data_IF_214442380832
#
_entry.id   IF_214442380832
#
_cell.length_a   1.000
_cell.length_b   1.000
_cell.length_c   1.000
_cell.angle_alpha   90.00
_cell.angle_beta   90.00
_cell.angle_gamma   90.00
#
_symmetry.space_group_name_H-M   'P 1'
#
loop_
_entity.id
_entity.type
_entity.pdbx_description
1 polymer ?
#
# COMPACT_ATOMS: atom_id res chain seq x y z
N UNK A 1 -0.06 -6.64 -35.17
CA UNK A 1 -1.45 -6.02 -34.63
C UNK A 1 -2.32 -6.87 -33.44
N UNK A 2 -1.85 -7.66 -32.55
CA UNK A 2 -2.05 -9.06 -31.89
C UNK A 2 -2.61 -8.37 -30.54
N UNK A 3 -4.18 -9.09 -30.40
CA UNK A 3 -5.08 -9.08 -29.01
C UNK A 3 -4.45 -9.25 -28.15
N UNK A 4 -3.86 -7.96 -27.35
CA UNK A 4 -3.40 -8.55 -25.80
C UNK A 4 -5.03 -9.27 -24.95
N UNK A 5 -4.94 -9.76 -24.79
CA UNK A 5 -5.85 -10.67 -23.82
C UNK A 5 -5.38 -10.22 -22.89
N UNK A 6 -6.47 -9.51 -22.08
CA UNK A 6 -5.68 -8.84 -20.55
C UNK A 6 -6.35 -9.59 -19.79
N UNK A 7 -5.53 -10.65 -19.22
CA UNK A 7 -5.75 -11.31 -18.04
C UNK A 7 -6.69 -10.29 -16.86
N UNK A 8 -7.80 -11.19 -16.36
CA UNK A 8 -7.85 -10.26 -15.95
C UNK A 8 -7.24 -10.38 -14.04
N UNK A 9 -7.61 -8.87 -13.31
CA UNK A 9 -7.80 -9.16 -11.53
C UNK A 9 -8.97 -9.99 -11.21
N UNK A 10 -8.43 -10.64 -10.56
CA UNK A 10 -9.43 -11.71 -9.93
C UNK A 10 -8.95 -11.24 -8.26
N UNK A 11 -10.35 -10.72 -7.69
CA UNK A 11 -10.58 -10.81 -6.70
C UNK A 11 -9.87 -11.98 -5.37
N UNK A 12 -8.86 -11.87 -4.73
CA UNK A 12 -8.66 -13.42 -4.18
C UNK A 12 -8.99 -13.22 -2.66
N UNK A 13 -8.99 -12.07 -2.35
CA UNK A 13 -9.09 -11.36 -0.61
C UNK A 13 -10.04 -10.51 -0.97
N UNK A 14 -10.90 -10.80 0.02
CA UNK A 14 -11.98 -9.40 0.36
C UNK A 14 -11.68 -8.59 1.79
N UNK A 15 -12.17 -7.16 1.59
CA UNK A 15 -11.83 -6.39 2.82
C UNK A 15 -13.02 -6.88 3.75
N UNK A 16 -13.41 -7.50 3.71
CA UNK A 16 -14.61 -8.37 5.22
C UNK A 16 -13.76 -9.31 5.50
N UNK A 17 -13.24 -10.29 4.51
CA UNK A 17 -13.04 -11.21 5.20
C UNK A 17 -11.21 -11.24 5.56
N UNK A 18 -10.66 -10.23 4.84
CA UNK A 18 -8.89 -9.92 5.50
C UNK A 18 -9.53 -9.23 6.78
N UNK A 19 -10.12 -8.59 7.13
CA UNK A 19 -10.10 -7.88 8.32
C UNK A 19 -10.89 -9.10 9.63
N UNK A 20 -11.45 -9.79 8.81
CA UNK A 20 -11.90 -11.19 10.27
C UNK A 20 -10.84 -11.96 10.06
N UNK A 21 -9.73 -12.33 9.56
CA UNK A 21 -8.42 -12.64 9.35
C UNK A 21 -7.68 -12.13 10.33
N UNK A 22 -7.46 -11.15 9.69
CA UNK A 22 -6.32 -9.78 10.99
C UNK A 22 -6.90 -9.84 12.41
N UNK A 23 -7.84 -9.51 12.78
CA UNK A 23 -8.92 -9.33 13.93
C UNK A 23 -8.04 -10.50 14.59
N UNK A 24 -8.26 -11.93 14.02
CA UNK A 24 -8.49 -13.02 14.95
C UNK A 24 -6.72 -13.46 14.92
N UNK A 25 -5.92 -12.40 14.46
CA UNK A 25 -4.27 -12.74 14.59
C UNK A 25 -3.46 -11.77 15.61
N UNK A 26 -4.56 -10.41 15.83
CA UNK A 26 -4.19 -8.94 16.78
C UNK A 26 -2.88 -9.43 17.55
N UNK A 27 -3.34 -10.38 18.45
CA UNK A 27 -2.34 -10.84 19.64
C UNK A 27 -1.77 -12.54 19.22
N UNK A 28 -1.54 -12.85 18.32
CA UNK A 28 -1.24 -14.27 17.80
C UNK A 28 0.40 -13.98 17.46
N UNK A 29 1.07 -14.63 18.24
CA UNK A 29 2.84 -14.98 17.34
C UNK A 29 3.04 -14.88 16.06
N UNK A 30 3.55 -14.85 15.27
CA UNK A 30 4.00 -15.00 14.13
C UNK A 30 3.82 -16.64 13.63
N UNK A 31 3.30 -16.94 12.61
CA UNK A 31 2.52 -18.31 12.18
C UNK A 31 3.44 -18.93 11.40
N UNK A 32 4.36 -17.69 10.69
CA UNK A 32 5.48 -18.26 9.70
C UNK A 32 6.86 -18.15 10.23
N UNK A 33 6.99 -18.34 11.74
CA UNK A 33 8.14 -17.47 12.59
C UNK A 33 9.35 -18.47 12.14
N UNK A 34 8.84 -19.83 11.87
CA UNK A 34 10.07 -20.65 11.53
C UNK A 34 10.21 -21.16 10.49
N UNK A 35 9.36 -20.82 9.45
CA UNK A 35 9.72 -21.33 7.91
C UNK A 35 10.14 -20.06 7.35
N UNK A 36 9.58 -18.83 7.59
CA UNK A 36 10.20 -17.28 6.83
C UNK A 36 11.38 -16.76 7.98
N UNK A 37 12.50 -16.74 7.09
CA UNK A 37 13.59 -15.78 7.69
C UNK A 37 13.48 -14.52 7.85
N UNK A 38 13.51 -14.05 8.63
CA UNK A 38 13.72 -12.43 8.96
C UNK A 38 14.49 -11.57 7.92
N UNK A 39 13.71 -10.70 6.88
CA UNK A 39 14.04 -10.47 5.49
C UNK A 39 12.82 -9.68 4.92
N UNK A 40 13.21 -8.72 3.79
CA UNK A 40 11.72 -8.36 3.21
C UNK A 40 11.35 -9.18 2.33
N UNK A 41 10.19 -9.58 2.61
CA UNK A 41 9.05 -10.79 2.35
C UNK A 41 9.25 -10.60 0.31
N UNK A 42 9.55 -12.13 -0.09
CA UNK A 42 8.99 -12.19 -1.63
C UNK A 42 7.62 -12.55 -1.88
N UNK A 43 6.91 -12.53 -3.19
CA UNK A 43 5.77 -12.35 -3.42
C UNK A 43 5.23 -13.63 -2.92
N UNK A 44 5.63 -14.56 -2.53
CA UNK A 44 5.31 -16.00 -2.42
C UNK A 44 5.07 -15.94 -0.72
N UNK A 45 5.95 -15.10 0.03
CA UNK A 45 5.47 -14.56 1.80
C UNK A 45 4.73 -13.78 1.55
N UNK A 46 4.34 -12.35 0.78
CA UNK A 46 3.65 -12.01 0.98
C UNK A 46 1.99 -12.51 0.32
N UNK A 47 2.08 -13.31 -0.52
CA UNK A 47 0.50 -13.82 -0.20
C UNK A 47 0.30 -15.04 0.72
N UNK A 48 1.30 -15.74 1.47
CA UNK A 48 0.90 -16.51 2.21
C UNK A 48 1.00 -15.25 3.61
N UNK A 49 1.17 -14.32 4.30
CA UNK A 49 0.69 -13.28 5.04
C UNK A 49 -0.65 -12.92 4.54
N UNK A 50 -1.28 -12.32 3.49
CA UNK A 50 -2.04 -12.22 2.85
C UNK A 50 -3.16 -13.11 2.79
N UNK A 51 -3.03 -14.21 2.81
CA UNK A 51 -3.91 -15.17 2.87
C UNK A 51 -4.39 -15.89 4.23
N UNK A 52 -3.14 -15.75 5.00
CA UNK A 52 -3.71 -16.36 6.57
C UNK A 52 -3.94 -15.10 7.16
N UNK A 53 -3.27 -14.12 7.30
CA UNK A 53 -3.49 -13.08 8.21
C UNK A 53 -4.60 -11.84 8.13
N UNK A 54 -4.47 -11.69 6.33
CA UNK A 54 -5.26 -10.57 6.07
C UNK A 54 -4.86 -9.32 6.16
N UNK A 55 -2.93 -9.15 5.94
CA UNK A 55 -2.31 -7.77 6.28
C UNK A 55 -2.76 -6.74 5.20
N UNK A 56 -2.75 -7.13 4.31
CA UNK A 56 -3.56 -6.07 3.39
C UNK A 56 -4.76 -5.97 2.71
N UNK A 57 -5.42 -5.39 2.09
CA UNK A 57 -6.98 -5.99 1.00
C UNK A 57 -7.31 -4.66 0.54
N UNK A 58 -8.12 -4.56 -0.40
CA UNK A 58 -8.61 -5.84 -1.64
C UNK A 58 -7.32 -6.72 -1.93
N UNK A 59 -7.29 -7.88 -1.60
CA UNK A 59 -6.01 -8.82 -2.77
C UNK A 59 -6.54 -9.15 -4.05
N UNK A 60 -5.43 -8.64 -5.15
CA UNK A 60 -5.95 -9.31 -6.34
C UNK A 60 -4.75 -10.09 -6.54
N UNK A 61 -5.35 -10.96 -7.67
CA UNK A 61 -4.43 -11.80 -8.26
C UNK A 61 -4.78 -11.71 -10.12
N UNK A 62 -3.99 -12.34 -10.39
CA UNK A 62 -4.02 -12.38 -12.29
C UNK A 62 -3.59 -11.04 -12.97
N UNK A 63 -3.66 -10.42 -13.77
CA UNK A 63 -3.48 -9.16 -14.39
C UNK A 63 -2.37 -9.36 -15.49
N UNK A 64 -1.70 -10.73 -15.59
CA UNK A 64 -0.42 -10.86 -16.34
C UNK A 64 0.50 -9.64 -16.19
N UNK A 65 1.00 -9.44 -16.59
CA UNK A 65 2.22 -8.10 -17.15
C UNK A 65 1.77 -7.22 -15.94
N UNK A 66 0.55 -7.00 -15.80
CA UNK A 66 0.14 -5.56 -14.94
C UNK A 66 -0.46 -5.98 -13.57
N UNK A 67 -0.05 -7.07 -12.78
CA UNK A 67 0.01 -8.11 -11.77
C UNK A 67 0.25 -6.82 -10.39
N UNK A 68 -0.59 -6.93 -9.75
CA UNK A 68 -0.38 -5.82 -8.62
C UNK A 68 0.61 -6.71 -7.86
N UNK A 69 1.03 -7.65 -7.32
CA UNK A 69 1.55 -8.54 -7.10
C UNK A 69 3.04 -8.60 -7.78
N UNK A 70 4.42 -7.83 -6.93
CA UNK A 70 5.57 -8.03 -7.47
C UNK A 70 6.60 -9.13 -6.93
N UNK A 71 7.50 -9.28 -7.38
CA UNK A 71 8.83 -10.20 -6.79
C UNK A 71 8.83 -10.16 -5.52
N UNK A 72 8.94 -9.05 -5.10
CA UNK A 72 9.05 -8.45 -3.37
C UNK A 72 8.17 -7.51 -2.70
N UNK A 73 6.97 -7.01 -3.69
CA UNK A 73 6.10 -5.48 -3.40
C UNK A 73 4.79 -5.83 -4.16
N UNK A 74 3.79 -5.01 -3.59
CA UNK A 74 2.48 -5.35 -4.32
C UNK A 74 2.22 -3.87 -4.34
N UNK A 75 1.66 -3.44 -5.25
CA UNK A 75 1.24 -2.42 -6.15
C UNK A 75 0.22 -1.75 -5.37
N UNK A 76 -0.19 -0.17 -4.62
CA UNK A 76 -1.49 0.67 -3.89
C UNK A 76 -1.35 1.51 -5.40
N UNK A 77 -3.01 1.23 -5.45
CA UNK A 77 -3.11 2.40 -6.19
C UNK A 77 -3.78 3.95 -5.29
N UNK A 78 -4.45 4.68 -6.02
CA UNK A 78 -5.34 5.96 -5.69
C UNK A 78 -7.03 5.01 -4.96
N UNK A 79 -7.12 5.22 -3.94
CA UNK A 79 -8.42 5.24 -2.91
C UNK A 79 -9.42 5.98 -3.42
N UNK A 80 -10.30 6.13 -2.15
CA UNK A 80 -11.47 7.00 -2.53
C UNK A 80 -11.91 8.48 -2.32
N UNK A 81 -10.21 8.80 -1.69
CA UNK A 81 -10.05 10.42 -1.20
C UNK A 81 -8.99 10.57 -1.71
N UNK A 82 -9.12 12.14 -1.94
CA UNK A 82 -7.84 12.56 -1.72
C UNK A 82 -8.11 14.59 -1.37
N UNK A 83 -7.16 14.99 -0.83
CA UNK A 83 -7.23 16.48 0.18
C UNK A 83 -6.34 17.12 -0.54
N UNK A 84 -6.40 18.55 -0.34
CA UNK A 84 -5.76 19.78 -0.72
C UNK A 84 -6.21 20.48 0.68
N UNK A 85 -5.18 20.41 1.53
CA UNK A 85 -5.05 21.55 2.77
C UNK A 85 -4.83 22.79 1.99
N UNK A 86 -5.97 23.95 2.64
CA UNK A 86 -6.23 25.07 2.36
C UNK A 86 -5.72 25.66 3.98
N UNK A 87 -4.46 26.86 3.26
CA UNK A 87 -4.58 27.30 4.57
C UNK A 87 -4.66 28.13 4.90
N UNK A 88 -6.03 28.98 4.02
CA UNK A 88 -6.60 29.96 5.05
C UNK A 88 -8.07 29.72 5.79
N UNK A 89 -8.52 28.38 5.15
CA UNK A 89 -9.40 27.95 6.35
C UNK A 89 -8.95 27.06 7.14
N UNK A 90 -7.98 26.81 6.85
CA UNK A 90 -7.05 25.46 8.02
C UNK A 90 -8.03 24.18 8.00
N UNK A 91 -8.39 23.80 6.38
CA UNK A 91 -9.63 22.47 6.33
C UNK A 91 -8.89 21.75 5.23
N UNK A 92 -8.96 20.36 5.33
CA UNK A 92 -8.97 19.20 3.99
C UNK A 92 -10.13 19.73 3.09
N UNK A 93 -10.05 20.46 1.85
CA UNK A 93 -11.00 20.27 0.93
C UNK A 93 -10.44 18.96 -0.14
N UNK A 94 -12.10 18.33 -0.41
CA UNK A 94 -11.75 16.73 -1.06
C UNK A 94 -11.53 17.52 -2.41
N UNK A 95 -10.81 16.66 -3.11
CA UNK A 95 -10.16 17.07 -4.88
C UNK A 95 -10.48 15.89 -5.55
N UNK A 96 -10.87 14.47 -5.12
CA UNK A 96 -11.41 13.78 -5.96
C UNK A 96 -12.39 13.67 -6.28
N UNK A 97 -12.75 13.27 -7.61
CA UNK A 97 -13.94 13.12 -8.36
C UNK A 97 -14.03 11.41 -8.48
N UNK A 98 -15.31 11.09 -8.48
CA UNK A 98 -15.22 9.53 -8.42
C UNK A 98 -15.00 9.39 -10.05
N UNK A 99 -14.39 8.44 -10.41
CA UNK A 99 -13.98 7.86 -11.90
C UNK A 99 -13.38 8.48 -12.83
N UNK A 100 -13.02 9.90 -12.45
CA UNK A 100 -12.21 10.99 -12.92
C UNK A 100 -10.92 10.58 -12.59
N UNK A 101 -9.41 11.09 -13.49
CA UNK A 101 -8.27 10.99 -12.81
C UNK A 101 -8.35 11.91 -11.75
N UNK A 102 -7.46 11.67 -10.87
CA UNK A 102 -6.98 12.46 -9.74
C UNK A 102 -6.10 13.94 -10.22
N UNK A 103 -6.14 14.79 -10.07
CA UNK A 103 -5.79 16.26 -10.63
C UNK A 103 -5.12 16.54 -9.83
N UNK A 104 -3.53 16.91 -9.94
CA UNK A 104 -2.46 17.20 -8.55
C UNK A 104 -2.24 18.35 -9.78
N UNK A 105 -2.78 19.80 -8.81
CA UNK A 105 -2.28 21.19 -9.74
C UNK A 105 -0.63 21.35 -9.68
N UNK A 106 -0.47 22.48 -10.72
CA UNK A 106 1.03 22.33 -10.14
C UNK A 106 1.38 23.23 -8.93
N UNK A 107 2.92 22.87 -8.53
CA UNK A 107 3.58 23.31 -7.07
C UNK A 107 2.70 23.04 -5.97
N UNK A 108 1.90 22.55 -5.87
CA UNK A 108 1.22 22.13 -5.04
C UNK A 108 1.43 20.25 -4.10
N UNK A 109 0.84 20.42 -3.28
CA UNK A 109 0.70 19.02 -2.29
C UNK A 109 -0.91 18.52 -2.23
N UNK A 110 -0.75 17.36 -2.40
CA UNK A 110 -1.73 16.65 -2.53
C UNK A 110 -1.54 15.12 -1.68
N UNK A 111 -3.15 15.36 -0.82
CA UNK A 111 -2.55 14.26 0.00
C UNK A 111 -3.56 13.14 -0.46
N UNK A 112 -3.50 11.98 -1.03
CA UNK A 112 -4.18 10.72 -1.52
C UNK A 112 -4.16 9.77 -0.32
N UNK A 113 -5.62 9.04 -0.43
CA UNK A 113 -5.31 8.01 0.20
C UNK A 113 -5.26 6.41 -0.80
N UNK A 114 -4.67 5.35 -0.01
CA UNK A 114 -4.11 4.49 -1.12
C UNK A 114 -5.73 3.78 -1.13
N UNK A 115 -5.95 3.01 -1.98
CA UNK A 115 -6.83 1.52 -2.23
C UNK A 115 -7.21 0.47 -1.32
N UNK A 116 -5.80 0.44 -0.72
CA UNK A 116 -5.57 -0.49 0.56
C UNK A 116 -5.77 -0.23 1.72
N UNK A 117 -6.23 -1.46 2.67
CA UNK A 117 -6.44 -1.05 3.89
C UNK A 117 -5.38 -2.23 4.71
N UNK A 118 -4.86 -1.56 5.59
CA UNK A 118 -3.30 -2.43 5.88
C UNK A 118 -3.83 -2.46 7.99
N UNK A 119 -3.38 -3.47 7.80
CA UNK A 119 -3.78 -4.62 9.14
C UNK A 119 -2.62 -5.39 9.49
N UNK A 120 -1.32 -4.56 9.62
CA UNK A 120 0.18 -5.19 10.06
C UNK A 120 0.18 -5.77 11.14
N UNK A 121 0.40 -6.97 11.79
CA UNK A 121 0.68 -7.31 12.91
C UNK A 121 1.76 -6.59 13.46
N UNK A 122 2.21 -7.50 14.99
CA UNK A 122 3.10 -6.39 15.28
C UNK A 122 4.64 -6.84 15.14
N UNK A 123 5.15 -8.14 13.85
CA UNK A 123 6.39 -8.63 13.65
C UNK A 123 6.71 -8.43 12.12
N UNK A 124 5.83 -7.53 11.30
CA UNK A 124 5.78 -7.32 9.90
C UNK A 124 5.22 -5.39 9.64
N UNK A 125 6.70 -4.92 9.32
CA UNK A 125 6.90 -3.47 8.84
C UNK A 125 6.32 -3.26 7.94
N UNK A 126 6.17 -1.96 7.59
CA UNK A 126 5.33 -1.48 5.62
C UNK A 126 6.63 -0.49 5.32
N UNK A 127 6.86 -0.67 4.13
CA UNK A 127 7.95 0.29 3.41
C UNK A 127 7.16 0.76 2.61
N UNK A 128 6.54 1.73 2.21
CA UNK A 128 6.13 2.32 0.57
C UNK A 128 6.78 3.23 -0.31
N UNK A 129 7.11 3.30 -1.69
CA UNK A 129 7.55 3.95 -2.66
C UNK A 129 6.89 4.36 -3.58
N UNK A 130 6.76 5.84 -4.30
CA UNK A 130 6.28 5.85 -5.27
C UNK A 130 6.42 5.07 -6.48
N UNK A 131 5.56 4.84 -7.51
CA UNK A 131 6.35 4.12 -8.78
C UNK A 131 7.58 5.36 -9.12
N UNK A 132 8.63 4.62 -9.73
CA UNK A 132 9.26 5.70 -10.96
C UNK A 132 8.72 6.31 -11.60
N UNK A 133 7.62 6.20 -12.61
CA UNK A 133 7.14 6.32 -13.79
C UNK A 133 6.41 8.16 -13.39
N UNK A 134 6.07 7.74 -12.22
CA UNK A 134 5.47 9.17 -11.12
C UNK A 134 6.68 9.96 -10.55
N UNK A 135 7.87 9.45 -10.02
CA UNK A 135 9.06 10.24 -9.75
C UNK A 135 9.52 10.92 -11.15
N UNK A 136 9.69 10.04 -12.19
CA UNK A 136 10.43 10.68 -13.54
C UNK A 136 9.22 11.91 -14.36
N UNK A 137 8.34 12.05 -14.17
CA UNK A 137 7.07 12.70 -14.10
C UNK A 137 7.16 14.35 -13.52
N UNK A 138 8.07 13.97 -12.13
CA UNK A 138 7.70 14.97 -11.60
C UNK A 138 6.82 15.25 -10.30
N UNK A 139 6.40 14.24 -10.16
CA UNK A 139 6.01 14.14 -8.56
C UNK A 139 7.01 13.15 -7.65
N UNK A 140 7.28 14.31 -5.91
CA UNK A 140 7.71 13.85 -5.15
C UNK A 140 6.95 13.47 -3.90
N UNK A 141 7.44 12.19 -3.83
CA UNK A 141 7.00 11.70 -1.91
C UNK A 141 8.05 11.28 -1.38
N UNK A 142 7.64 11.61 0.17
CA UNK A 142 8.87 12.00 0.78
C UNK A 142 9.80 10.62 1.21
N UNK A 143 10.86 10.37 1.34
CA UNK A 143 12.04 9.47 1.34
C UNK A 143 11.46 8.01 1.62
N UNK A 144 10.45 7.15 1.15
CA UNK A 144 10.20 5.51 1.39
C UNK A 144 9.92 5.66 2.89
N UNK A 145 8.60 5.60 3.19
CA UNK A 145 7.70 6.00 4.72
C UNK A 145 7.63 5.20 5.42
N UNK A 146 8.20 5.00 6.48
CA UNK A 146 8.08 3.51 7.26
C UNK A 146 7.16 3.51 8.03
N UNK A 147 6.11 2.23 8.15
CA UNK A 147 5.07 2.10 8.51
C UNK A 147 5.04 1.35 10.12
N UNK A 148 4.92 1.80 11.09
CA UNK A 148 5.55 0.62 12.38
C UNK A 148 4.12 -0.43 12.17
N UNK A 149 4.78 -1.30 12.65
CA UNK A 149 4.07 -2.77 13.23
C UNK A 149 3.08 -2.43 14.07
N UNK A 150 2.24 -3.33 13.62
CA UNK A 150 0.31 -2.76 14.57
C UNK A 150 -0.18 -1.50 13.99
N UNK A 151 -0.06 -1.13 12.73
CA UNK A 151 -0.76 -0.03 12.24
C UNK A 151 -1.80 -1.00 11.41
N UNK A 152 -2.95 -0.13 11.94
CA UNK A 152 -3.94 -0.74 11.36
C UNK A 152 -4.64 0.38 10.87
N UNK A 153 -5.30 0.65 9.20
CA UNK A 153 -5.78 1.74 8.57
C UNK A 153 -5.63 1.71 7.41
N UNK A 154 -5.50 2.71 6.78
CA UNK A 154 -5.44 4.10 5.58
C UNK A 154 -4.54 4.27 5.39
N UNK A 155 -3.31 4.22 4.30
CA UNK A 155 -2.16 5.14 4.84
C UNK A 155 -2.53 6.05 3.53
N UNK A 156 -2.36 7.80 4.02
CA UNK A 156 -2.00 9.20 3.50
C UNK A 156 -1.00 9.83 2.56
N UNK A 157 -1.16 9.55 1.58
CA UNK A 157 0.17 9.82 1.11
C UNK A 157 0.50 11.41 0.42
N UNK A 158 0.66 11.92 1.16
CA UNK A 158 1.22 13.46 0.36
C UNK A 158 2.26 13.15 -0.73
N UNK A 159 1.61 13.59 -1.98
CA UNK A 159 1.95 13.62 -3.98
C UNK A 159 2.97 15.41 -3.46
N UNK A 160 3.82 15.84 -3.75
CA UNK A 160 4.01 16.68 -4.22
C UNK A 160 4.44 16.83 -6.03
N UNK A 161 3.89 17.67 -6.72
CA UNK A 161 3.75 18.45 -7.54
C UNK A 161 4.51 19.50 -7.93
N UNK A 162 6.53 18.72 -8.41
CA UNK A 162 7.28 19.51 -8.57
C UNK A 162 7.72 20.38 -9.89
N UNK A 163 6.51 20.06 -11.10
CA UNK A 163 6.20 20.94 -12.33
C UNK A 163 5.43 22.27 -12.34
N UNK A 164 5.61 22.79 -13.26
CA UNK A 164 4.61 23.74 -13.63
C UNK A 164 3.07 23.68 -14.17
N UNK A 165 3.40 22.12 -14.46
CA UNK A 165 1.96 21.98 -15.47
C UNK A 165 1.01 21.05 -14.27
N UNK A 166 -0.63 20.97 -14.07
CA UNK A 166 -1.13 19.99 -13.55
C UNK A 166 -0.88 18.84 -14.06
N UNK A 167 -0.67 17.56 -13.02
CA UNK A 167 -0.43 16.15 -13.30
C UNK A 167 -1.83 15.40 -13.16
N UNK A 168 -1.91 14.53 -13.97
CA UNK A 168 -3.26 13.60 -14.07
C UNK A 168 -2.64 12.09 -13.64
N UNK A 169 -3.34 11.86 -13.16
CA UNK A 169 -3.13 10.56 -12.43
C UNK A 169 -4.35 9.28 -13.00
N UNK A 170 -4.80 8.03 -13.51
CA UNK A 170 -5.67 7.45 -13.67
C UNK A 170 -6.02 7.03 -12.38
N UNK A 171 -7.13 6.50 -12.24
CA UNK A 171 -7.70 5.82 -10.47
C UNK A 171 -6.95 4.25 -10.52
N UNK A 172 -7.14 3.69 -11.50
CA UNK A 172 -6.73 2.01 -12.03
C UNK A 172 -4.85 1.99 -12.41
N UNK A 173 -4.53 3.59 -12.63
CA UNK A 173 -2.72 2.74 -12.08
C UNK A 173 -2.12 3.06 -10.79
N UNK A 174 -1.27 2.56 -10.79
CA UNK A 174 -0.55 1.93 -9.78
C UNK A 174 0.53 3.50 -9.43
N UNK A 175 0.01 3.39 -8.04
CA UNK A 175 0.77 4.81 -7.48
C UNK A 175 2.16 4.33 -6.57
N UNK A 176 1.93 3.18 -6.13
CA UNK A 176 3.00 3.26 -5.10
C UNK A 176 3.33 1.69 -5.06
N UNK A 177 4.56 1.09 -4.99
CA UNK A 177 5.12 -0.41 -4.08
C UNK A 177 5.00 -0.39 -2.80
N UNK A 178 4.35 -1.27 -2.23
CA UNK A 178 4.80 -2.01 -0.83
C UNK A 178 5.30 -2.71 -0.52
N UNK A 179 5.95 -2.71 0.03
CA UNK A 179 7.43 -3.96 0.35
C UNK A 179 7.15 -4.18 2.35
N UNK A 180 6.71 -5.39 2.48
CA UNK A 180 6.75 -5.89 3.90
C UNK A 180 8.08 -6.30 4.21
N UNK A 181 9.11 -5.44 5.04
CA UNK A 181 9.96 -5.72 6.46
C UNK A 181 9.47 -6.72 7.24
N UNK A 182 10.31 -7.91 7.60
CA UNK A 182 10.11 -8.63 8.88
C UNK A 182 11.56 -8.64 9.51
N UNK A 183 11.37 -8.20 10.46
CA UNK A 183 12.24 -7.84 11.56
C UNK A 183 12.71 -9.49 11.83
N UNK A 184 13.73 -9.13 12.99
CA UNK A 184 14.21 -10.13 13.29
C UNK A 184 13.13 -10.09 14.71
N UNK A 185 13.09 -11.37 14.96
CA UNK A 185 11.85 -11.19 16.48
C UNK A 185 12.82 -11.27 17.39
N UNK A 186 12.99 -10.40 18.31
CA UNK A 186 14.20 -10.49 19.83
C UNK A 186 12.77 -11.45 20.49
N UNK A 187 13.17 -12.06 20.77
CA UNK A 187 12.85 -13.01 22.33
C UNK A 187 13.02 -11.81 23.60
N UNK A 188 11.53 -11.48 23.94
CA UNK A 188 12.03 -10.70 25.06
C UNK A 188 12.53 -11.64 26.05
N UNK A 189 14.04 -11.45 26.68
CA UNK A 189 14.14 -12.32 27.70
C UNK A 189 13.32 -11.29 29.21
N UNK A 190 11.96 -12.29 29.34
CA UNK A 190 11.41 -12.16 29.82
C UNK A 190 12.33 -13.08 31.57
N UNK A 191 12.64 -12.16 32.00
CA UNK A 191 13.74 -12.69 33.29
C UNK A 191 13.04 -13.40 34.11
N UNK A 192 13.06 -14.63 34.05
CA UNK A 192 13.35 -15.51 35.17
C UNK A 192 13.84 -15.10 36.76
N UNK A 193 12.57 -14.09 37.57
CA UNK A 193 12.59 -14.26 38.64
C UNK A 193 12.01 -14.94 39.30
#
# INVERSE_FOLDING_TARGET
MTAEGKDPEILALSTVEAAKRAASFLKKPDPFASDIAPSLLSAEHIEKYIQEIGIISPFYTGGGRKARLKKASYEGRIGSKAYVFDQNSNELIPVLVPDMPLLIPANSIVFVECDLDFRLPRYIGLRFNLQIRHVHRGLLLGTGPLVDPGYWGKLCIPLHNLTNEPYEIPIKEGLIWVEFPRPPQTQSLVGSL
#
